data_IF_681077210026
#
_entry.id   IF_681077210026
#
_cell.length_a   1.000
_cell.length_b   1.000
_cell.length_c   1.000
_cell.angle_alpha   90.00
_cell.angle_beta   90.00
_cell.angle_gamma   90.00
#
_symmetry.space_group_name_H-M   'P 1'
#
loop_
_entity.id
_entity.type
_entity.pdbx_description
1 polymer ?
#
# COMPACT_ATOMS: atom_id res chain seq x y z
N UNK A 1 -23.86 -26.93 16.12
CA UNK A 1 -23.07 -26.25 14.63
C UNK A 1 -23.70 -25.01 14.69
N UNK A 2 -22.60 -24.28 15.29
CA UNK A 2 -22.68 -22.90 15.62
C UNK A 2 -22.04 -21.78 14.68
N UNK A 3 -22.07 -21.24 13.38
CA UNK A 3 -21.13 -20.41 12.58
C UNK A 3 -20.92 -19.30 13.18
N UNK A 4 -19.75 -18.93 13.83
CA UNK A 4 -19.18 -17.81 14.44
C UNK A 4 -18.94 -16.63 12.97
N UNK A 5 -20.14 -16.19 12.56
CA UNK A 5 -19.44 -15.18 11.83
C UNK A 5 -18.77 -13.83 12.47
N UNK A 6 -17.63 -13.82 12.18
CA UNK A 6 -16.55 -12.91 13.00
C UNK A 6 -16.82 -11.64 11.87
N UNK A 7 -17.67 -10.83 12.10
CA UNK A 7 -17.78 -9.39 11.53
C UNK A 7 -16.60 -8.46 12.50
N UNK A 8 -14.89 -8.51 11.00
CA UNK A 8 -14.33 -7.59 12.07
C UNK A 8 -14.85 -6.35 11.75
N UNK A 9 -15.09 -5.70 12.97
CA UNK A 9 -15.12 -4.39 13.06
C UNK A 9 -14.50 -3.37 12.38
N UNK A 10 -14.47 -2.32 11.60
CA UNK A 10 -13.57 -1.31 10.87
C UNK A 10 -12.66 -0.30 11.90
N UNK A 11 -12.61 -0.56 13.38
CA UNK A 11 -12.09 0.21 14.20
C UNK A 11 -10.78 0.44 14.35
N UNK A 12 -10.41 -1.17 14.15
CA UNK A 12 -8.84 -1.52 14.05
C UNK A 12 -7.74 -0.63 12.92
N UNK A 13 -8.47 0.56 12.00
CA UNK A 13 -7.99 0.87 11.40
C UNK A 13 -6.86 2.41 12.05
N UNK A 14 -6.07 2.01 13.08
CA UNK A 14 -5.52 2.95 13.68
C UNK A 14 -4.71 4.15 12.84
N UNK A 15 -4.89 5.29 12.40
CA UNK A 15 -4.43 6.18 12.35
C UNK A 15 -3.21 5.91 12.51
N UNK A 16 -2.52 5.53 11.87
CA UNK A 16 -0.40 5.97 11.67
C UNK A 16 -0.49 7.47 11.87
N UNK A 17 0.16 7.96 12.50
CA UNK A 17 0.67 9.46 12.65
C UNK A 17 0.47 9.67 10.98
N UNK A 18 -0.41 10.86 10.89
CA UNK A 18 -0.18 11.35 9.21
C UNK A 18 0.98 12.03 9.51
N UNK A 19 2.14 11.08 8.50
CA UNK A 19 3.19 11.46 7.56
C UNK A 19 2.24 12.98 6.73
N UNK A 20 3.17 13.87 7.32
CA UNK A 20 2.39 15.23 6.66
C UNK A 20 2.82 15.09 5.01
N UNK A 21 2.12 14.54 4.53
CA UNK A 21 1.98 14.75 3.08
C UNK A 21 2.59 16.11 2.60
N UNK A 22 3.98 15.52 2.40
CA UNK A 22 5.03 16.83 1.78
C UNK A 22 4.75 17.27 0.53
N UNK A 23 3.66 17.63 0.50
CA UNK A 23 3.02 18.93 -1.36
C UNK A 23 3.99 18.88 -1.75
N UNK A 24 4.65 18.40 -3.00
CA UNK A 24 5.62 18.97 -3.59
C UNK A 24 7.23 17.95 -3.42
N UNK A 25 7.32 17.35 -3.09
CA UNK A 25 8.29 16.27 -3.01
C UNK A 25 8.83 14.90 -3.54
N UNK A 26 9.52 14.72 -3.68
CA UNK A 26 9.69 13.27 -4.43
C UNK A 26 9.34 12.37 -3.45
N UNK A 27 8.62 10.98 -3.22
CA UNK A 27 8.20 10.18 -2.29
C UNK A 27 9.91 9.39 -1.96
N UNK A 28 10.15 9.30 -0.78
CA UNK A 28 11.29 8.54 -0.25
C UNK A 28 10.97 6.98 -0.55
N UNK A 29 12.80 6.80 -1.40
CA UNK A 29 12.31 5.24 -1.58
C UNK A 29 12.15 4.21 -0.69
N UNK A 30 11.49 3.16 -0.74
CA UNK A 30 11.35 2.19 0.00
C UNK A 30 12.52 1.51 1.01
N UNK A 31 13.82 1.96 0.38
CA UNK A 31 14.97 1.41 1.22
C UNK A 31 15.00 2.44 1.74
N UNK A 32 15.16 3.59 1.99
CA UNK A 32 15.01 4.43 3.36
C UNK A 32 13.91 4.97 3.97
N UNK A 33 12.47 3.64 3.83
CA UNK A 33 11.07 4.30 4.09
C UNK A 33 10.70 3.61 5.46
N UNK A 34 10.69 4.39 6.81
CA UNK A 34 10.57 3.20 7.65
C UNK A 34 9.18 2.70 7.83
N UNK A 35 8.20 3.19 6.80
CA UNK A 35 7.15 2.49 6.58
C UNK A 35 6.88 1.14 6.19
N UNK A 36 8.20 0.44 5.37
CA UNK A 36 8.13 -0.61 5.07
C UNK A 36 9.09 -1.19 5.97
N UNK A 37 9.20 -1.11 7.40
CA UNK A 37 9.81 -1.66 8.13
C UNK A 37 9.00 -2.53 8.97
N UNK A 38 8.28 -3.82 8.93
CA UNK A 38 7.45 -4.20 10.09
C UNK A 38 8.25 -3.86 11.53
N UNK A 39 7.08 -3.80 12.25
CA UNK A 39 7.03 -3.76 13.36
C UNK A 39 7.94 -4.86 13.97
N UNK A 40 8.45 -5.20 15.64
CA UNK A 40 9.41 -5.96 16.16
C UNK A 40 7.56 -7.20 16.48
N UNK A 41 8.11 -8.27 16.14
CA UNK A 41 7.34 -9.31 16.47
C UNK A 41 6.18 -9.81 15.90
N UNK A 42 6.06 -9.01 14.33
CA UNK A 42 5.04 -8.79 13.57
C UNK A 42 5.13 -10.58 13.31
N UNK A 43 6.16 -11.48 13.35
CA UNK A 43 6.08 -12.88 12.98
C UNK A 43 4.86 -13.86 13.67
N UNK A 44 4.76 -13.19 14.61
CA UNK A 44 3.64 -14.11 15.78
C UNK A 44 2.17 -13.11 15.36
N UNK A 45 1.76 -12.42 14.51
CA UNK A 45 0.60 -12.02 13.80
C UNK A 45 -0.19 -13.02 12.80
N UNK A 46 -1.27 -13.23 12.66
CA UNK A 46 -1.81 -14.13 11.88
C UNK A 46 -1.58 -13.19 10.67
N UNK A 47 -1.41 -13.98 9.45
CA UNK A 47 -1.57 -13.72 8.06
C UNK A 47 -2.64 -12.70 7.82
N UNK A 48 -2.31 -11.52 7.24
CA UNK A 48 -3.60 -10.57 6.60
C UNK A 48 -3.60 -9.97 7.78
N UNK A 49 -2.85 -9.93 8.81
CA UNK A 49 -2.89 -8.56 9.93
C UNK A 49 -1.88 -7.03 9.49
N UNK A 50 -2.87 -6.20 9.33
CA UNK A 50 -2.28 -4.70 8.55
C UNK A 50 -1.40 -4.71 10.08
N UNK A 51 -0.20 -4.15 9.56
CA UNK A 51 0.71 -3.89 10.66
C UNK A 51 1.10 -2.16 10.63
N UNK A 52 1.09 -1.61 9.63
CA UNK A 52 0.70 -0.41 9.64
C UNK A 52 0.12 0.53 8.16
N UNK A 53 -1.00 1.14 8.01
CA UNK A 53 -1.61 2.27 7.04
C UNK A 53 -1.06 3.40 6.74
N UNK A 54 -1.23 4.01 5.13
CA UNK A 54 -0.74 4.89 5.04
C UNK A 54 -1.02 5.94 3.81
N UNK A 55 -2.24 6.75 3.65
CA UNK A 55 -2.67 7.71 2.37
C UNK A 55 -1.81 8.06 1.46
N UNK A 56 -1.85 7.72 0.18
CA UNK A 56 -0.63 8.08 -0.55
C UNK A 56 -1.26 8.89 -2.02
N UNK A 57 -0.66 9.98 -2.72
CA UNK A 57 -1.32 10.35 -3.66
C UNK A 57 -0.65 9.42 -5.14
N UNK A 58 -1.29 9.08 -6.12
CA UNK A 58 -1.12 7.90 -7.08
C UNK A 58 -0.77 9.16 -8.59
N UNK A 59 -0.29 8.69 -9.16
CA UNK A 59 0.06 9.36 -10.33
C UNK A 59 0.15 8.47 -11.61
N UNK A 60 -0.96 8.83 -12.50
CA UNK A 60 -0.55 8.42 -13.59
C UNK A 60 0.50 8.63 -14.41
N UNK A 61 1.14 7.63 -14.84
CA UNK A 61 2.98 7.60 -15.04
C UNK A 61 3.51 8.72 -14.05
N UNK A 62 3.02 8.75 -12.78
CA UNK A 62 4.06 9.56 -11.91
C UNK A 62 3.67 11.42 -12.09
N UNK A 63 2.66 11.52 -12.95
CA UNK A 63 2.88 12.72 -12.74
C UNK A 63 1.22 13.42 -13.05
N UNK A 64 0.42 12.52 -13.82
CA UNK A 64 -1.04 13.16 -13.55
C UNK A 64 -1.53 12.79 -12.62
N UNK A 65 -2.83 13.27 -11.20
CA UNK A 65 -3.24 12.97 -10.22
C UNK A 65 -4.24 12.10 -11.16
N UNK A 66 -4.69 11.19 -9.97
CA UNK A 66 -5.91 10.39 -10.01
C UNK A 66 -6.92 10.63 -8.99
N UNK A 67 -8.56 11.19 -9.84
CA UNK A 67 -8.93 10.58 -8.65
C UNK A 67 -9.93 9.79 -7.54
N UNK A 68 -8.56 9.13 -7.09
CA UNK A 68 -8.70 7.92 -6.27
C UNK A 68 -8.24 8.18 -4.54
N UNK A 69 -8.73 7.54 -3.86
CA UNK A 69 -8.25 6.83 -2.72
C UNK A 69 -7.21 6.07 -2.86
N UNK A 70 -5.86 6.30 -2.11
CA UNK A 70 -5.40 5.36 -2.47
C UNK A 70 -4.66 5.27 -0.83
N UNK A 71 -4.41 4.11 -0.45
CA UNK A 71 -3.85 3.77 0.79
C UNK A 71 -3.15 2.70 0.84
N UNK A 72 -1.95 2.79 1.29
CA UNK A 72 -0.77 1.79 1.44
C UNK A 72 -1.09 0.95 2.86
N UNK A 73 -0.74 -0.32 2.94
CA UNK A 73 -1.18 -1.30 4.04
C UNK A 73 -0.03 -1.88 3.88
N UNK A 74 1.05 -2.04 5.10
CA UNK A 74 2.31 -2.90 5.15
C UNK A 74 0.92 -3.99 6.48
N UNK A 75 1.41 -5.17 5.99
CA UNK A 75 0.67 -6.37 6.06
C UNK A 75 1.40 -7.81 6.20
N UNK A 76 1.31 -8.56 7.47
CA UNK A 76 2.21 -9.95 7.45
C UNK A 76 1.06 -10.81 6.53
N UNK A 77 2.41 -11.32 6.11
CA UNK A 77 1.58 -12.35 4.38
C UNK A 77 2.80 -13.91 5.08
N UNK A 78 2.84 -14.43 4.21
CA UNK A 78 3.60 -15.96 4.00
C UNK A 78 4.44 -15.87 2.92
N UNK A 79 5.89 -16.38 2.96
CA UNK A 79 6.61 -16.54 1.89
C UNK A 79 6.49 -17.97 1.35
N UNK A 80 6.58 -18.59 0.19
CA UNK A 80 6.76 -19.79 -0.38
C UNK A 80 7.22 -21.56 0.61
N UNK A 81 8.09 -20.69 1.86
CA UNK A 81 8.67 -21.72 2.73
C UNK A 81 7.89 -21.94 3.71
N UNK A 82 6.80 -21.18 3.85
CA UNK A 82 5.81 -20.95 5.41
C UNK A 82 5.93 -20.02 6.15
N UNK A 83 7.24 -19.37 5.87
CA UNK A 83 7.80 -18.33 7.64
C UNK A 83 7.01 -17.17 6.95
N UNK A 84 7.14 -16.10 8.09
CA UNK A 84 6.55 -15.11 7.99
C UNK A 84 6.98 -13.66 7.37
N UNK A 85 6.44 -13.09 6.47
CA UNK A 85 7.09 -12.20 5.91
C UNK A 85 6.26 -11.14 5.33
N UNK A 86 6.62 -9.51 6.10
CA UNK A 86 6.01 -8.36 5.69
C UNK A 86 5.60 -7.49 4.30
N UNK A 87 4.79 -7.54 4.02
CA UNK A 87 4.05 -7.05 2.76
C UNK A 87 3.76 -5.84 2.32
N UNK A 88 3.72 -4.87 1.13
CA UNK A 88 3.33 -3.79 0.98
C UNK A 88 2.22 -3.81 -0.22
N UNK A 89 0.99 -3.52 0.07
CA UNK A 89 -0.35 -3.32 -0.83
C UNK A 89 -0.82 -2.06 -0.87
N UNK A 90 -1.34 -2.19 -2.10
CA UNK A 90 -2.07 -0.53 -2.36
C UNK A 90 -3.35 -0.25 -2.66
N UNK A 91 -4.23 -0.31 -1.63
CA UNK A 91 -5.49 -0.04 -1.50
C UNK A 91 -6.03 1.22 -2.92
N UNK A 92 -6.85 0.84 -3.96
CA UNK A 92 -7.40 2.01 -4.54
C UNK A 92 -8.92 2.34 -4.74
N UNK A 93 -9.32 2.61 -3.76
CA UNK A 93 -10.70 3.22 -3.86
C UNK A 93 -11.39 4.81 -4.92
N UNK A 94 -11.84 4.75 -5.80
CA UNK A 94 -12.60 5.78 -6.86
C UNK A 94 -13.45 6.88 -5.72
N UNK A 95 -12.74 7.80 -6.30
CA UNK A 95 -13.89 8.96 -5.64
C UNK A 95 -14.98 9.20 -6.02
N UNK A 96 -15.85 9.99 -4.88
CA UNK A 96 -17.13 10.17 -5.24
C UNK A 96 -18.15 9.05 -5.76
N UNK A 97 -17.47 8.22 -5.06
CA UNK A 97 -18.92 7.01 -5.07
C UNK A 97 -19.71 6.88 -3.83
N UNK A 98 -20.78 6.55 -3.45
CA UNK A 98 -21.82 6.50 -1.91
C UNK A 98 -21.62 4.94 -1.65
N UNK A 99 -21.40 4.56 -0.73
CA UNK A 99 -21.42 3.32 -0.32
C UNK A 99 -22.57 2.35 0.10
N UNK A 100 -23.49 2.38 -1.36
CA UNK A 100 -25.15 2.00 -1.34
C UNK A 100 -24.54 0.65 -2.21
N UNK A 101 -23.85 0.23 -2.35
CA UNK A 101 -23.65 -0.73 -3.45
C UNK A 101 -22.30 -1.94 -3.29
N UNK A 102 -22.93 -3.25 -3.57
CA UNK A 102 -21.48 -3.83 -3.22
C UNK A 102 -20.81 -3.31 -4.44
N UNK A 103 -19.69 -3.66 -4.00
CA UNK A 103 -18.23 -3.18 -5.08
C UNK A 103 -17.85 -4.43 -5.52
N UNK A 104 -17.50 -5.06 -6.43
CA UNK A 104 -16.07 -6.07 -7.09
C UNK A 104 -15.19 -5.56 -6.36
N UNK A 105 -14.28 -6.25 -5.73
CA UNK A 105 -12.92 -6.12 -5.78
C UNK A 105 -11.97 -6.96 -6.99
N UNK A 106 -11.06 -5.82 -7.51
CA UNK A 106 -9.83 -6.18 -8.42
C UNK A 106 -8.50 -6.73 -7.65
N UNK A 107 -7.91 -8.17 -7.77
CA UNK A 107 -6.44 -7.94 -6.84
C UNK A 107 -5.71 -8.03 -8.15
N UNK A 108 -4.70 -7.22 -8.21
CA UNK A 108 -4.20 -7.08 -9.48
C UNK A 108 -2.49 -7.04 -9.03
N UNK A 109 -2.08 -8.14 -9.70
CA UNK A 109 -0.69 -8.83 -9.34
C UNK A 109 0.14 -8.37 -10.31
N UNK A 110 0.99 -6.93 -10.05
CA UNK A 110 2.26 -6.63 -10.82
C UNK A 110 3.40 -7.57 -11.11
N UNK A 111 3.73 -7.77 -12.46
CA UNK A 111 4.83 -8.25 -12.51
C UNK A 111 5.77 -7.29 -11.86
N UNK A 112 7.35 -7.83 -10.87
CA UNK A 112 8.48 -7.27 -10.56
C UNK A 112 9.92 -7.97 -11.47
N UNK A 113 10.16 -6.75 -12.10
CA UNK A 113 11.35 -7.75 -13.08
C UNK A 113 12.70 -7.26 -12.93
N UNK A 114 12.60 -6.12 -11.61
CA UNK A 114 13.40 -5.76 -10.96
C UNK A 114 13.69 -5.86 -9.64
N UNK A 115 14.95 -5.83 -9.50
CA UNK A 115 15.55 -5.70 -7.69
C UNK A 115 15.79 -5.03 -6.90
N UNK A 116 15.30 -3.68 -7.87
CA UNK A 116 15.66 -1.74 -6.83
C UNK A 116 14.27 -2.07 -6.52
N UNK A 117 14.28 -1.21 -5.04
CA UNK A 117 13.28 -0.67 -4.64
C UNK A 117 12.20 0.81 -5.12
N UNK A 118 13.56 1.31 -6.27
CA UNK A 118 12.48 2.24 -7.13
C UNK A 118 11.28 1.19 -8.18
N UNK A 119 11.54 0.54 -8.47
CA UNK A 119 10.80 -1.03 -9.48
C UNK A 119 9.77 -1.39 -8.18
N UNK A 120 9.81 -1.16 -6.87
CA UNK A 120 8.33 -1.84 -6.19
C UNK A 120 6.73 -0.89 -6.81
N UNK A 121 6.12 -1.81 -7.20
CA UNK A 121 4.74 -1.41 -7.67
C UNK A 121 4.42 -0.31 -6.52
N UNK A 122 4.26 -0.58 -5.23
CA UNK A 122 3.88 0.49 -4.01
C UNK A 122 4.64 1.96 -4.27
N UNK A 123 5.71 1.92 -4.54
CA UNK A 123 6.31 3.18 -4.81
C UNK A 123 5.88 3.87 -6.48
N UNK A 124 6.63 2.67 -7.71
CA UNK A 124 6.48 3.31 -8.78
C UNK A 124 5.34 4.38 -9.51
N UNK A 125 3.95 3.54 -8.70
CA UNK A 125 3.00 3.94 -9.15
C UNK A 125 2.28 5.30 -8.29
N UNK A 126 3.57 6.23 -7.23
CA UNK A 126 2.92 7.20 -6.62
C UNK A 126 3.49 8.33 -7.01
N UNK A 127 2.81 9.03 -6.95
CA UNK A 127 2.89 10.77 -7.85
C UNK A 127 4.38 11.21 -7.18
N UNK A 128 4.70 11.72 -8.54
CA UNK A 128 6.13 12.23 -8.54
C UNK A 128 7.65 11.18 -8.05
N UNK A 129 7.01 9.75 -8.09
CA UNK A 129 8.22 8.57 -8.14
C UNK A 129 9.11 8.77 -9.13
N UNK A 130 8.58 8.86 -10.60
CA UNK A 130 9.37 9.48 -11.35
C UNK A 130 9.81 10.59 -11.40
N UNK A 131 11.28 10.73 -11.91
CA UNK A 131 11.80 12.01 -12.21
C UNK A 131 11.14 12.34 -13.80
N UNK A 132 10.77 13.94 -13.81
CA UNK A 132 10.24 14.78 -14.95
C UNK A 132 11.73 14.42 -15.83
N UNK A 133 12.97 14.03 -15.85
CA UNK A 133 13.95 14.24 -16.32
C UNK A 133 14.57 13.07 -17.37
N UNK A 134 14.02 12.38 -16.79
CA UNK A 134 14.80 11.12 -17.57
C UNK A 134 14.21 10.71 -19.07
N UNK A 135 13.65 11.33 -19.96
CA UNK A 135 13.32 11.12 -21.31
C UNK A 135 14.29 12.36 -21.97
N UNK A 136 15.75 12.38 -21.63
CA UNK A 136 16.76 12.67 -22.52
C UNK A 136 17.62 12.11 -22.47
N UNK A 137 17.88 10.71 -23.59
CA UNK A 137 19.16 10.54 -23.70
C UNK A 137 18.69 9.47 -24.75
#
# INVERSE_FOLDING_TARGET
MTSANGAVSPEWIGRAPHDEVQRGARPVLPSEDSFYDPPAGFEHAAPGTVLRSRDVEMGFLGLVPQKVRATQLLYRSTNRKGEPEACVTTVLVPAGHTHSQPRHVVSYQCAIDAVTSRCFPSYALRRRAKAVGSLSQ
#
